data_IF_032985491160
#
_entry.id   IF_032985491160
#
_cell.length_a   1.000
_cell.length_b   1.000
_cell.length_c   1.000
_cell.angle_alpha   90.00
_cell.angle_beta   90.00
_cell.angle_gamma   90.00
#
_symmetry.space_group_name_H-M   'P 1'
#
loop_
_entity.id
_entity.type
_entity.pdbx_description
1 polymer ?
#
# COMPACT_ATOMS: atom_id res chain seq x y z
N UNK A 1 -10.99 -2.75 -18.82
CA UNK A 1 -9.32 -2.04 -18.70
C UNK A 1 -9.54 -1.97 -17.07
N UNK A 2 -10.99 -1.69 -15.96
CA UNK A 2 -10.52 -1.69 -14.97
C UNK A 2 -10.06 -2.84 -14.02
N UNK A 3 -10.04 -3.91 -14.29
CA UNK A 3 -9.65 -5.12 -13.82
C UNK A 3 -7.63 -5.06 -13.66
N UNK A 4 -7.25 -4.35 -14.36
CA UNK A 4 -6.14 -4.05 -14.80
C UNK A 4 -5.50 -3.33 -13.99
N UNK A 5 -6.03 -2.14 -13.51
CA UNK A 5 -6.04 -1.84 -12.56
C UNK A 5 -5.77 -1.79 -11.16
N UNK A 6 -6.97 -2.89 -10.77
CA UNK A 6 -7.11 -3.63 -9.57
C UNK A 6 -6.11 -4.16 -9.51
N UNK A 7 -5.53 -5.12 -9.78
CA UNK A 7 -4.69 -6.44 -9.94
C UNK A 7 -3.25 -5.25 -10.02
N UNK A 8 -2.78 -4.21 -10.36
CA UNK A 8 -1.54 -3.35 -10.53
C UNK A 8 -1.76 -2.65 -8.64
N UNK A 9 -2.95 -2.60 -8.60
CA UNK A 9 -2.84 -1.70 -7.05
C UNK A 9 -2.45 -2.63 -6.36
N UNK A 10 -3.22 -4.24 -6.61
CA UNK A 10 -2.73 -5.04 -5.46
C UNK A 10 -1.56 -5.62 -5.31
N UNK A 11 -0.81 -5.17 -6.64
CA UNK A 11 0.73 -5.83 -6.93
C UNK A 11 1.37 -4.31 -5.52
N UNK A 12 1.39 -3.20 -6.15
CA UNK A 12 1.95 -2.17 -5.04
C UNK A 12 1.50 -2.02 -3.65
N UNK A 13 0.92 -2.80 -3.36
CA UNK A 13 0.06 -2.62 -1.94
C UNK A 13 0.58 -4.38 -1.41
N UNK A 14 1.02 -5.10 -2.16
CA UNK A 14 1.67 -6.12 -1.90
C UNK A 14 3.10 -5.87 -1.52
N UNK A 15 3.68 -5.11 -2.85
CA UNK A 15 5.10 -4.85 -2.85
C UNK A 15 5.41 -3.81 -1.26
N UNK A 16 4.65 -2.92 -0.90
CA UNK A 16 4.57 -2.25 0.43
C UNK A 16 4.46 -2.92 1.47
N UNK A 17 3.89 -3.81 1.61
CA UNK A 17 3.46 -5.10 2.68
C UNK A 17 4.56 -5.78 2.91
N UNK A 18 5.44 -6.55 1.57
CA UNK A 18 6.51 -7.33 2.24
C UNK A 18 8.03 -6.58 2.85
N UNK A 19 7.69 -5.04 1.94
CA UNK A 19 8.62 -3.87 2.65
C UNK A 19 8.69 -3.79 4.15
N UNK A 20 7.65 -3.88 3.78
CA UNK A 20 6.99 -3.21 5.57
C UNK A 20 7.53 -4.53 6.90
N UNK A 21 7.44 -5.81 5.98
CA UNK A 21 7.17 -6.76 7.27
C UNK A 21 8.78 -6.95 6.97
N UNK A 22 9.82 -6.54 5.89
CA UNK A 22 11.08 -6.70 5.86
C UNK A 22 11.53 -6.28 7.15
N UNK A 23 11.07 -4.72 6.87
CA UNK A 23 11.15 -3.56 8.46
C UNK A 23 10.75 -4.16 9.74
N UNK A 24 9.78 -4.40 9.69
CA UNK A 24 9.21 -5.10 11.03
C UNK A 24 10.30 -6.11 11.90
N UNK A 25 10.53 -7.09 10.29
CA UNK A 25 10.91 -8.67 10.83
C UNK A 25 12.81 -7.71 11.38
N UNK A 26 13.28 -6.95 11.31
CA UNK A 26 14.25 -6.33 11.69
C UNK A 26 13.73 -5.96 13.71
N UNK A 27 13.27 -5.50 13.64
CA UNK A 27 12.98 -5.10 15.13
C UNK A 27 12.72 -6.25 16.51
N UNK A 28 13.23 -5.95 17.16
CA UNK A 28 13.70 -7.13 18.34
C UNK A 28 12.11 -7.15 19.25
N UNK A 29 11.66 -5.95 19.54
CA UNK A 29 10.42 -6.24 20.30
C UNK A 29 9.24 -5.18 19.63
N UNK A 30 7.60 -5.86 20.10
CA UNK A 30 6.48 -5.46 19.82
C UNK A 30 6.18 -3.94 19.56
N UNK A 31 6.97 -3.30 20.93
CA UNK A 31 7.01 -1.50 20.99
C UNK A 31 7.59 -0.91 19.64
N UNK A 32 8.64 -1.63 19.65
CA UNK A 32 9.66 -0.61 18.27
C UNK A 32 9.02 -1.46 17.15
N UNK A 33 8.24 -2.53 16.73
CA UNK A 33 7.68 -2.63 15.37
C UNK A 33 6.40 -2.18 15.52
N UNK A 34 5.49 -1.82 16.54
CA UNK A 34 4.38 -0.38 16.21
C UNK A 34 4.82 1.07 15.51
N UNK A 35 6.46 1.22 16.75
CA UNK A 35 6.60 2.68 16.05
C UNK A 35 7.51 2.80 14.94
N UNK A 36 8.34 1.85 14.43
CA UNK A 36 8.30 1.79 12.91
C UNK A 36 6.88 1.38 12.51
N UNK A 37 6.52 0.95 12.53
CA UNK A 37 5.22 0.66 11.32
C UNK A 37 4.51 2.20 11.33
N UNK A 38 4.11 3.00 12.38
CA UNK A 38 3.50 3.87 12.20
C UNK A 38 4.44 5.09 11.75
N UNK A 39 5.83 5.15 11.89
CA UNK A 39 6.61 5.84 11.60
C UNK A 39 6.68 5.76 10.00
N UNK A 40 6.45 4.55 9.14
CA UNK A 40 7.05 4.54 8.11
C UNK A 40 5.54 4.33 7.26
N UNK A 41 4.34 4.94 8.23
CA UNK A 41 3.19 4.91 7.42
C UNK A 41 2.81 6.63 7.10
N UNK A 42 3.15 7.50 8.63
CA UNK A 42 3.09 8.46 8.61
C UNK A 42 4.13 9.58 8.13
N UNK A 43 5.43 8.68 7.60
CA UNK A 43 6.31 9.78 7.38
C UNK A 43 5.85 9.59 5.67
N UNK A 44 5.15 10.95 5.56
CA UNK A 44 4.96 11.56 4.29
C UNK A 44 6.27 11.29 3.20
N UNK A 45 7.33 11.24 3.54
CA UNK A 45 8.44 10.64 2.37
C UNK A 45 9.14 10.20 2.64
N UNK A 46 8.19 8.80 3.22
CA UNK A 46 8.42 7.81 2.76
C UNK A 46 8.22 7.00 1.12
N UNK A 47 8.91 6.67 0.25
CA UNK A 47 8.36 6.97 -1.05
C UNK A 47 7.60 4.95 -1.22
N UNK A 48 7.73 4.61 -0.04
CA UNK A 48 6.48 3.24 -0.01
C UNK A 48 5.33 3.58 1.04
N UNK A 49 4.56 4.25 1.01
CA UNK A 49 3.64 4.89 1.54
C UNK A 49 2.91 4.96 0.41
N UNK A 50 3.77 6.15 -0.16
CA UNK A 50 3.19 6.99 -1.81
C UNK A 50 3.06 5.38 -2.77
N UNK A 51 3.06 4.23 -2.95
CA UNK A 51 3.12 3.23 -3.37
C UNK A 51 1.98 2.42 -2.72
N UNK A 52 1.78 2.64 -1.41
CA UNK A 52 0.22 2.22 -0.82
C UNK A 52 -0.66 2.96 -1.33
N UNK A 53 -0.78 4.31 -1.25
CA UNK A 53 -2.02 5.33 -1.59
C UNK A 53 -2.29 4.96 -2.88
N UNK A 54 -1.05 4.93 -3.90
CA UNK A 54 -1.06 4.89 -5.12
C UNK A 54 -1.77 3.58 -4.96
N UNK A 55 -1.45 2.21 -5.19
CA UNK A 55 -2.00 1.18 -5.01
C UNK A 55 -3.77 1.20 -4.68
N UNK A 56 -4.42 1.67 -3.73
CA UNK A 56 -5.09 1.82 -3.05
C UNK A 56 -6.06 2.79 -3.82
N UNK A 57 -5.56 3.82 -4.30
CA UNK A 57 -6.40 4.71 -5.65
C UNK A 57 -6.54 3.97 -6.81
N UNK A 58 -5.15 3.06 -7.23
CA UNK A 58 -5.69 2.42 -8.52
C UNK A 58 -6.87 1.10 -8.32
N UNK A 59 -6.86 0.33 -7.34
CA UNK A 59 -7.59 -0.52 -6.73
C UNK A 59 -9.17 -0.04 -6.75
N UNK A 60 -8.94 1.63 -6.37
CA UNK A 60 -10.57 2.25 -6.19
C UNK A 60 -10.94 2.74 -7.49
N UNK A 61 -9.88 3.30 -8.40
CA UNK A 61 -10.60 3.63 -9.33
C UNK A 61 -10.70 2.29 -10.89
N UNK A 62 -10.17 1.36 -10.34
CA UNK A 62 -9.95 -0.29 -11.15
C UNK A 62 -11.60 -0.75 -10.55
N UNK A 63 -12.06 -0.31 -9.68
CA UNK A 63 -13.34 -0.77 -8.88
C UNK A 63 -14.12 0.00 -9.57
N UNK A 64 -14.50 1.34 -9.57
CA UNK A 64 -15.08 2.42 -10.28
C UNK A 64 -15.69 2.49 -11.60
N UNK A 65 -14.24 1.96 -12.35
CA UNK A 65 -14.49 2.01 -13.87
C UNK A 65 -15.00 0.06 -14.15
N UNK A 66 -14.98 -0.65 -13.25
CA UNK A 66 -15.66 -2.08 -13.43
C UNK A 66 -16.85 -1.85 -12.64
N UNK A 67 -17.39 -1.18 -12.17
CA UNK A 67 -19.07 -0.68 -11.51
C UNK A 67 -19.71 0.04 -12.86
N UNK A 68 -19.11 0.32 -13.36
CA UNK A 68 -19.33 1.50 -14.82
C UNK A 68 -19.68 2.86 -13.91
N UNK A 69 -19.24 3.50 -13.09
CA UNK A 69 -19.73 4.41 -12.06
C UNK A 69 -18.45 6.12 -12.80
N UNK A 70 -17.98 5.51 -13.08
CA UNK A 70 -17.16 6.71 -14.15
C UNK A 70 -16.93 6.27 -15.75
N UNK A 71 -17.64 6.45 -16.30
CA UNK A 71 -17.73 6.35 -17.52
C UNK A 71 -16.11 7.02 -18.79
#
# INVERSE_FOLDING_TARGET
>A
MGTLFIVLGLICIGLFLNSLIKELKKAKSTKEKWERFFDVLFDEFMGIAGLFYVGILLVLYGLLRNLHILD
#
